data_IF_325805900796
#
_entry.id   IF_325805900796
#
_cell.length_a   1.000
_cell.length_b   1.000
_cell.length_c   1.000
_cell.angle_alpha   90.00
_cell.angle_beta   90.00
_cell.angle_gamma   90.00
#
_symmetry.space_group_name_H-M   'P 1'
#
loop_
_entity.id
_entity.type
_entity.pdbx_description
1 polymer ?
#
# COMPACT_ATOMS: atom_id res chain seq x y z
N UNK A 1 20.09 -3.45 -5.09
CA UNK A 1 19.09 -2.40 -4.20
C UNK A 1 19.14 -3.33 -2.98
N UNK A 2 19.40 -2.12 -1.95
CA UNK A 2 19.61 -2.88 -0.33
C UNK A 2 17.97 -2.40 0.33
N UNK A 3 17.73 -1.19 -0.01
CA UNK A 3 16.48 -0.60 0.82
C UNK A 3 15.41 -0.17 -0.88
N UNK A 4 14.15 -0.40 -0.25
CA UNK A 4 13.11 0.19 -1.49
C UNK A 4 12.11 0.99 -1.10
N UNK A 5 10.97 1.45 -1.20
CA UNK A 5 10.17 2.26 -0.97
C UNK A 5 9.13 2.17 -2.66
N UNK A 6 8.11 1.15 -2.24
CA UNK A 6 7.25 0.89 -3.37
C UNK A 6 6.37 1.38 -3.39
N UNK A 7 5.36 2.35 -4.53
CA UNK A 7 3.93 2.71 -4.20
C UNK A 7 3.21 1.69 -4.99
N UNK A 8 1.99 2.18 -4.52
CA UNK A 8 0.59 0.91 -4.59
C UNK A 8 -0.32 1.86 -4.56
N UNK A 9 -1.60 1.66 -5.82
CA UNK A 9 -2.59 2.48 -5.34
C UNK A 9 -3.83 1.86 -4.77
N UNK A 10 -4.55 2.08 -3.65
CA UNK A 10 -5.48 1.22 -3.34
C UNK A 10 -6.85 1.49 -3.94
N UNK A 11 -7.29 3.18 -4.26
CA UNK A 11 -8.23 3.03 -4.93
C UNK A 11 -8.35 2.06 -5.98
N UNK A 12 -7.75 1.74 -7.40
CA UNK A 12 -7.99 0.99 -8.05
C UNK A 12 -8.54 -0.32 -7.57
N UNK A 13 -7.23 -0.33 -6.70
CA UNK A 13 -7.86 -1.87 -5.94
C UNK A 13 -8.47 -2.15 -5.03
N UNK A 14 -8.91 -1.39 -4.61
CA UNK A 14 -10.73 -1.55 -3.60
C UNK A 14 -11.68 -1.60 -4.49
N UNK A 15 -11.59 -0.59 -5.63
CA UNK A 15 -12.92 -0.22 -6.18
C UNK A 15 -13.06 -0.80 -7.31
N UNK A 16 -12.39 -1.21 -7.96
CA UNK A 16 -12.08 -1.97 -9.62
C UNK A 16 -11.84 -2.93 -9.47
N UNK A 17 -10.74 -3.44 -8.35
CA UNK A 17 -10.46 -4.94 -8.60
C UNK A 17 -11.37 -5.36 -7.47
N UNK A 18 -12.46 -4.84 -6.68
CA UNK A 18 -12.62 -5.79 -5.43
C UNK A 18 -12.00 -6.44 -4.32
N UNK A 19 -11.17 -6.02 -4.20
CA UNK A 19 -9.80 -6.38 -3.25
C UNK A 19 -10.00 -5.55 -2.28
N UNK A 20 -10.37 -5.88 -0.75
CA UNK A 20 -10.65 -5.57 0.76
C UNK A 20 -9.28 -4.63 0.81
N UNK A 21 -9.09 -3.39 1.29
CA UNK A 21 -7.52 -3.04 1.30
C UNK A 21 -7.02 -4.19 2.65
N UNK A 22 -7.45 -4.31 3.14
CA UNK A 22 -6.92 -4.95 4.54
C UNK A 22 -5.88 -6.22 4.13
N UNK A 23 -6.85 -7.02 3.08
CA UNK A 23 -6.36 -8.01 2.20
C UNK A 23 -4.99 -7.94 1.57
N UNK A 24 -5.56 -7.06 0.81
CA UNK A 24 -4.38 -6.36 -0.29
C UNK A 24 -3.08 -5.95 0.52
N UNK A 25 -2.98 -4.94 1.74
CA UNK A 25 -2.17 -4.46 2.30
C UNK A 25 -1.36 -5.98 2.27
N UNK A 26 -2.32 -7.06 3.26
CA UNK A 26 -1.64 -7.82 4.04
C UNK A 26 -0.59 -8.62 3.20
N UNK A 27 -1.41 -9.01 1.57
CA UNK A 27 -0.30 -10.04 1.03
C UNK A 27 0.64 -8.83 0.35
N UNK A 28 0.89 -7.93 0.18
CA UNK A 28 2.19 -7.13 -0.33
C UNK A 28 3.24 -7.26 0.59
N UNK A 29 2.57 -6.95 1.95
CA UNK A 29 3.25 -6.73 3.31
C UNK A 29 4.32 -8.22 3.36
N UNK A 30 3.42 -9.43 3.32
CA UNK A 30 3.71 -10.81 3.60
C UNK A 30 5.04 -11.04 2.08
N UNK A 31 4.69 -10.76 0.91
CA UNK A 31 5.79 -10.89 -0.64
C UNK A 31 6.62 -9.89 -0.16
N UNK A 32 6.76 -8.29 0.81
CA UNK A 32 8.06 -7.54 1.25
C UNK A 32 8.87 -8.60 2.40
N UNK A 33 8.13 -9.08 3.50
CA UNK A 33 8.36 -9.88 4.14
C UNK A 33 9.04 -11.09 3.80
N UNK A 34 8.53 -11.99 2.56
CA UNK A 34 9.55 -12.79 1.62
C UNK A 34 11.06 -12.69 1.00
N UNK A 35 10.46 -11.38 0.75
CA UNK A 35 11.55 -10.77 -0.21
C UNK A 35 12.94 -9.96 0.59
N UNK A 36 12.57 -9.85 1.81
CA UNK A 36 14.08 -9.80 2.75
C UNK A 36 14.34 -10.78 3.31
N UNK A 37 13.44 -12.25 3.73
CA UNK A 37 14.21 -13.65 3.61
C UNK A 37 15.17 -14.11 2.66
N UNK A 38 14.68 -14.28 1.65
CA UNK A 38 15.35 -14.21 0.47
C UNK A 38 16.19 -13.80 -0.08
N UNK A 39 16.19 -12.19 -0.57
CA UNK A 39 17.47 -11.67 -0.73
C UNK A 39 17.79 -10.44 -0.18
N UNK A 40 17.58 -10.18 0.97
CA UNK A 40 18.19 -9.35 2.00
C UNK A 40 17.79 -7.82 1.76
N UNK A 41 16.76 -8.07 0.98
CA UNK A 41 16.38 -6.15 0.49
C UNK A 41 14.86 -5.85 1.49
N UNK A 42 15.60 -4.78 2.20
CA UNK A 42 14.48 -4.18 2.93
C UNK A 42 13.21 -3.02 2.24
N UNK A 43 12.32 -3.03 2.96
CA UNK A 43 10.92 -2.71 1.62
C UNK A 43 9.88 -1.96 2.53
N UNK A 44 9.35 -0.96 2.19
CA UNK A 44 8.62 0.23 2.68
C UNK A 44 7.23 0.56 1.44
N UNK A 45 6.13 0.71 2.14
CA UNK A 45 4.77 0.51 1.31
C UNK A 45 4.49 1.72 1.54
N UNK A 46 4.05 2.50 0.09
CA UNK A 46 3.52 3.90 0.32
C UNK A 46 2.09 3.69 -0.75
N UNK A 47 1.32 4.43 0.10
CA UNK A 47 -0.07 4.47 -0.43
C UNK A 47 -0.42 5.24 -1.41
N UNK A 48 -0.27 5.74 -2.67
CA UNK A 48 -0.59 6.71 -3.76
C UNK A 48 -2.00 6.95 -4.00
N UNK A 49 -2.48 7.81 -4.05
CA UNK A 49 -3.40 8.41 -4.31
C UNK A 49 -3.82 8.81 -5.40
N UNK A 50 -4.96 8.11 -6.17
CA UNK A 50 -5.27 8.27 -7.44
C UNK A 50 -5.54 9.82 -7.79
N UNK A 51 -4.82 10.55 -8.50
CA UNK A 51 -5.22 11.60 -8.83
C UNK A 51 -6.20 12.33 -10.25
N UNK A 52 -6.39 10.50 -10.54
CA UNK A 52 -8.05 10.99 -11.98
C UNK A 52 -8.99 10.82 -11.26
N UNK A 53 -8.61 10.21 -9.67
CA UNK A 53 -10.46 9.88 -9.09
C UNK A 53 -10.76 11.20 -8.12
N UNK A 54 -11.77 11.50 -8.20
CA UNK A 54 -12.36 12.24 -7.02
C UNK A 54 -11.45 12.41 -6.07
N UNK A 55 -11.58 13.68 -5.23
CA UNK A 55 -10.50 14.21 -4.08
C UNK A 55 -10.55 14.05 -3.07
N UNK A 56 -12.24 12.79 -2.60
CA UNK A 56 -13.01 12.06 -1.59
C UNK A 56 -12.15 11.10 -1.74
N UNK A 57 -11.92 9.91 -2.69
CA UNK A 57 -11.16 9.15 -2.63
C UNK A 57 -9.72 8.87 -1.93
N UNK A 58 -9.06 10.36 -2.21
CA UNK A 58 -7.96 10.35 -0.99
C UNK A 58 -8.31 10.32 0.19
N UNK A 59 -9.03 10.91 0.43
CA UNK A 59 -9.37 10.43 2.09
C UNK A 59 -9.81 9.44 2.75
N UNK A 60 -11.09 8.78 1.66
CA UNK A 60 -11.00 7.39 1.78
C UNK A 60 -10.02 6.81 1.93
N UNK A 61 -9.01 6.61 1.05
CA UNK A 61 -7.89 6.01 1.07
C UNK A 61 -6.85 6.35 2.41
N UNK A 62 -7.29 7.52 3.05
CA UNK A 62 -6.43 7.35 4.35
C UNK A 62 -7.15 6.87 5.39
N UNK A 63 -8.60 6.49 5.26
CA UNK A 63 -9.58 5.90 6.22
C UNK A 63 -9.10 4.49 6.24
N UNK A 64 -8.77 3.64 5.35
CA UNK A 64 -8.05 2.10 5.13
C UNK A 64 -6.73 2.27 5.76
N UNK A 65 -6.00 3.52 5.45
CA UNK A 65 -4.95 2.96 5.73
C UNK A 65 -4.56 3.30 7.72
N UNK A 66 -5.82 3.97 8.26
CA UNK A 66 -5.83 4.12 9.50
C UNK A 66 -6.88 2.99 10.20
N UNK A 67 -7.64 2.27 9.83
CA UNK A 67 -8.28 1.23 9.54
C UNK A 67 -7.24 -0.25 10.25
N UNK A 68 -6.35 0.13 8.95
CA UNK A 68 -5.71 -1.37 8.48
C UNK A 68 -3.84 -0.64 8.93
N UNK A 69 -3.41 -0.51 10.48
CA UNK A 69 -2.39 0.72 10.40
C UNK A 69 -1.16 -0.76 10.43
N UNK A 70 0.05 -0.30 9.28
CA UNK A 70 0.62 -1.70 9.22
C UNK A 70 2.26 -0.93 9.25
N UNK A 71 3.68 -1.45 10.07
CA UNK A 71 4.50 -0.58 10.32
C UNK A 71 5.61 -0.36 8.93
N UNK A 72 5.14 -1.17 7.87
CA UNK A 72 5.77 -1.28 7.00
C UNK A 72 5.38 -0.44 5.88
N UNK A 73 3.69 0.22 5.96
CA UNK A 73 3.01 1.11 5.20
C UNK A 73 3.43 2.61 5.51
N UNK A 74 4.38 3.48 5.01
CA UNK A 74 4.45 4.25 6.02
C UNK A 74 4.42 5.93 5.46
N UNK A 75 3.97 5.81 4.73
CA UNK A 75 3.53 7.30 4.03
C UNK A 75 2.24 7.12 2.96
N UNK A 76 2.24 8.40 2.29
CA UNK A 76 1.37 8.78 1.15
C UNK A 76 1.99 9.37 0.02
N UNK A 77 1.57 9.22 -1.19
CA UNK A 77 2.00 9.62 -2.64
C UNK A 77 0.93 9.93 -3.06
N UNK A 78 1.36 11.04 -4.93
CA UNK A 78 0.33 11.12 -5.52
C UNK A 78 0.66 10.97 -6.68
#
# INVERSE_FOLDING_TARGET
VIYIELSWNPTGTVLESKIPYADAQKAIVDAMDDCEVKFGIKSRLICAIDRQAEPEKASLMLDWMLESPSPKTIGIGI
#
